data_IF_721990741834
#
_entry.id   IF_721990741834
#
_cell.length_a   1.000
_cell.length_b   1.000
_cell.length_c   1.000
_cell.angle_alpha   90.00
_cell.angle_beta   90.00
_cell.angle_gamma   90.00
#
_symmetry.space_group_name_H-M   'P 1'
#
loop_
_entity.id
_entity.type
_entity.pdbx_description
1 polymer ?
#
# COMPACT_ATOMS: atom_id res chain seq x y z
N UNK A 1 5.24 -6.67 -29.48
CA UNK A 1 4.60 -5.66 -29.01
C UNK A 1 5.00 -5.02 -28.25
N UNK A 2 5.30 -3.93 -27.38
CA UNK A 2 5.69 -3.25 -26.38
C UNK A 2 4.37 -2.90 -25.91
N UNK A 3 3.59 -3.47 -24.28
CA UNK A 3 2.78 -2.80 -23.93
C UNK A 3 2.67 -1.80 -23.44
N UNK A 4 2.18 -0.21 -23.16
CA UNK A 4 2.75 0.53 -22.55
C UNK A 4 1.08 0.74 -21.20
N UNK A 5 1.77 0.76 -20.28
CA UNK A 5 0.36 1.32 -19.14
C UNK A 5 0.82 2.27 -18.21
N UNK A 6 -0.42 2.73 -18.46
CA UNK A 6 -0.48 4.45 -17.29
C UNK A 6 -0.83 4.39 -16.25
N UNK A 7 -0.34 5.13 -15.05
CA UNK A 7 -0.24 4.62 -13.42
C UNK A 7 -0.32 6.02 -13.08
N UNK A 8 -1.58 6.57 -12.72
CA UNK A 8 -1.32 7.55 -11.49
C UNK A 8 -0.55 7.45 -10.24
N UNK A 9 0.05 8.38 -9.93
CA UNK A 9 0.96 8.32 -8.63
C UNK A 9 0.29 9.36 -7.66
N UNK A 10 0.20 8.98 -6.20
CA UNK A 10 -0.25 9.68 -4.91
C UNK A 10 1.08 10.16 -4.81
N UNK A 11 1.30 11.58 -3.54
CA UNK A 11 2.31 11.18 -2.50
C UNK A 11 1.51 10.95 -1.51
N UNK A 12 2.21 10.16 0.13
CA UNK A 12 1.57 9.99 0.84
C UNK A 12 2.76 10.28 1.92
N UNK A 13 2.42 10.75 3.19
CA UNK A 13 3.49 10.53 4.20
C UNK A 13 3.07 9.32 5.01
N UNK A 14 4.49 8.60 5.25
CA UNK A 14 4.52 7.50 5.93
C UNK A 14 5.49 7.32 7.02
N UNK A 15 5.75 6.63 8.11
CA UNK A 15 6.39 6.88 9.38
C UNK A 15 7.49 5.34 8.74
N UNK A 16 8.33 5.59 8.41
CA UNK A 16 9.81 4.73 8.62
C UNK A 16 11.11 5.39 9.32
N UNK A 17 11.46 4.21 10.28
CA UNK A 17 12.39 4.39 11.16
C UNK A 17 12.08 5.39 12.22
N UNK A 18 10.62 5.27 12.37
CA UNK A 18 10.14 6.42 13.03
C UNK A 18 9.90 7.94 12.76
N UNK A 19 10.30 8.01 11.64
CA UNK A 19 10.28 9.48 10.73
C UNK A 19 9.55 9.51 9.85
N UNK A 20 8.66 10.77 9.62
CA UNK A 20 7.92 11.09 8.60
C UNK A 20 8.74 11.26 7.54
N UNK A 21 8.11 10.58 6.13
CA UNK A 21 8.64 10.65 4.81
C UNK A 21 7.41 10.48 4.15
N UNK A 22 7.59 11.78 2.84
CA UNK A 22 7.11 11.60 1.84
C UNK A 22 7.50 10.13 0.37
N UNK A 23 6.50 9.08 0.23
CA UNK A 23 7.04 8.20 -0.72
C UNK A 23 5.89 8.65 -2.25
N UNK A 24 6.08 8.00 -3.04
CA UNK A 24 5.33 8.42 -4.06
C UNK A 24 5.25 6.78 -4.30
N UNK A 25 3.18 6.84 -4.35
CA UNK A 25 2.38 5.19 -4.49
C UNK A 25 1.83 5.08 -5.90
N UNK A 26 2.24 4.35 -6.82
CA UNK A 26 1.47 3.87 -7.64
C UNK A 26 0.66 2.94 -7.46
N UNK A 27 -0.91 3.87 -8.27
CA UNK A 27 -2.17 3.39 -8.10
C UNK A 27 -2.16 2.24 -8.71
N UNK A 28 -2.56 0.84 -8.28
CA UNK A 28 -2.40 0.18 -8.90
C UNK A 28 -3.94 -0.37 -9.85
N UNK A 29 -4.98 -0.22 -9.78
CA UNK A 29 -6.15 -0.20 -10.07
C UNK A 29 -7.30 1.25 -9.73
N UNK A 30 -7.75 2.02 -10.93
CA UNK A 30 -8.57 3.26 -10.92
C UNK A 30 -9.93 2.84 -9.45
N UNK A 31 -10.35 1.66 -9.43
CA UNK A 31 -11.56 1.86 -7.87
C UNK A 31 -10.86 0.91 -6.88
N UNK A 32 -10.65 1.91 -5.56
CA UNK A 32 -10.81 1.28 -4.63
C UNK A 32 -10.94 -0.44 -4.46
N UNK A 33 -10.32 -1.29 -4.36
CA UNK A 33 -10.18 -2.68 -4.06
C UNK A 33 -11.21 -2.80 -3.17
N UNK A 34 -12.34 -3.86 -3.47
CA UNK A 34 -13.10 -3.55 -2.46
C UNK A 34 -12.57 -4.14 -0.76
N UNK A 35 -11.86 -4.63 -1.08
CA UNK A 35 -10.89 -5.37 -0.68
C UNK A 35 -10.18 -3.88 0.86
N UNK A 36 -10.16 -2.65 0.40
CA UNK A 36 -9.39 -1.96 0.92
C UNK A 36 -10.25 -1.27 1.99
N UNK A 37 -11.75 -0.85 1.72
CA UNK A 37 -12.82 -0.34 2.48
C UNK A 37 -13.22 -1.75 3.64
N UNK A 38 -12.83 -2.70 3.17
CA UNK A 38 -13.02 -4.20 4.23
C UNK A 38 -12.11 -3.78 5.26
N UNK A 39 -10.96 -3.08 5.44
CA UNK A 39 -9.78 -3.08 6.02
C UNK A 39 -10.02 -1.97 6.75
N UNK A 40 -10.66 -1.23 7.04
CA UNK A 40 -11.70 -0.15 8.25
C UNK A 40 -11.57 -0.47 9.18
N UNK A 41 -11.27 -0.43 10.83
CA UNK A 41 -10.84 -1.13 11.64
C UNK A 41 -10.15 -2.05 11.92
N UNK A 42 -8.97 -2.37 10.72
CA UNK A 42 -7.93 -3.36 11.22
C UNK A 42 -6.82 -2.57 10.61
N UNK A 43 -5.25 -3.07 11.09
CA UNK A 43 -3.96 -3.33 10.72
C UNK A 43 -3.76 -3.80 9.80
N UNK A 44 -3.24 -3.49 8.95
CA UNK A 44 -2.26 -4.33 7.79
C UNK A 44 -0.85 -4.29 8.39
N UNK A 45 -0.39 -5.47 8.39
CA UNK A 45 1.39 -5.58 8.61
C UNK A 45 2.04 -6.05 7.68
N UNK A 46 3.10 -6.06 7.41
CA UNK A 46 3.76 -6.47 6.07
C UNK A 46 5.11 -6.51 6.40
N UNK A 47 5.52 -7.57 6.24
CA UNK A 47 7.35 -7.81 6.80
C UNK A 47 7.82 -7.50 5.91
N UNK A 48 8.81 -6.49 5.58
CA UNK A 48 9.55 -5.91 4.10
C UNK A 48 10.68 -7.20 3.99
N UNK A 49 10.54 -8.17 4.08
CA UNK A 49 12.18 -9.40 4.23
C UNK A 49 11.58 -10.16 3.23
N UNK A 50 12.44 -11.41 2.62
CA UNK A 50 11.99 -12.28 1.69
C UNK A 50 11.19 -13.26 2.51
N UNK A 51 10.41 -13.61 1.88
CA UNK A 51 8.95 -14.77 2.75
C UNK A 51 8.27 -14.27 3.73
N UNK A 52 8.93 -13.15 3.96
CA UNK A 52 7.81 -11.89 4.66
C UNK A 52 6.23 -12.31 4.56
N UNK A 53 5.99 -12.08 6.60
CA UNK A 53 4.42 -12.42 6.61
C UNK A 53 4.19 -10.83 6.82
N UNK A 54 2.72 -11.51 5.63
CA UNK A 54 1.40 -10.67 5.59
C UNK A 54 0.45 -10.79 6.49
N UNK A 55 -0.03 -9.98 7.74
CA UNK A 55 -0.98 -9.68 8.72
C UNK A 55 -2.02 -8.90 8.64
N UNK A 56 -3.43 -9.08 8.76
CA UNK A 56 -4.28 -8.44 8.64
C UNK A 56 -5.30 -8.72 10.25
N UNK A 57 -5.13 -7.69 11.32
CA UNK A 57 -5.34 -8.12 12.54
C UNK A 57 -6.23 -6.80 13.29
N UNK A 58 -7.30 -7.00 13.64
CA UNK A 58 -8.19 -5.95 14.38
C UNK A 58 -7.62 -4.81 15.11
N UNK A 59 -7.65 -3.90 14.85
CA UNK A 59 -7.27 -2.55 15.55
C UNK A 59 -7.84 -2.48 17.07
#
# INVERSE_FOLDING_TARGET
>A
MIHEVLFDFYTATVIWDGQYREVDIAASETEPLLGMAMLYGYRLQVDNVEGGIVEIKAL
#
